data_IF_252614821615
#
_entry.id   IF_252614821615
#
_cell.length_a   1.000
_cell.length_b   1.000
_cell.length_c   1.000
_cell.angle_alpha   90.00
_cell.angle_beta   90.00
_cell.angle_gamma   90.00
#
_symmetry.space_group_name_H-M   'P 1'
#
loop_
_entity.id
_entity.type
_entity.pdbx_description
1 polymer ?
#
# COMPACT_ATOMS: atom_id res chain seq x y z
N UNK A 1 33.57 -1.05 -2.25
CA UNK A 1 32.50 -1.15 -1.33
C UNK A 1 32.24 -2.80 -0.79
N UNK A 2 31.80 -3.28 0.22
CA UNK A 2 32.22 -4.61 0.71
C UNK A 2 30.62 -4.66 0.78
N UNK A 3 29.52 -5.74 0.22
CA UNK A 3 28.38 -6.18 1.18
C UNK A 3 28.34 -7.21 1.65
N UNK A 4 28.06 -7.53 2.80
CA UNK A 4 27.81 -8.86 3.66
C UNK A 4 26.50 -8.97 4.18
N UNK A 5 25.96 -10.28 3.19
CA UNK A 5 24.27 -10.51 3.16
C UNK A 5 24.36 -11.75 4.05
N UNK A 6 24.54 -11.63 5.23
CA UNK A 6 24.35 -12.90 6.26
C UNK A 6 25.67 -13.85 6.12
N UNK A 7 26.89 -13.16 6.08
CA UNK A 7 27.87 -14.06 6.42
C UNK A 7 28.54 -14.16 4.76
N UNK A 8 27.90 -13.83 3.99
CA UNK A 8 28.31 -13.98 2.37
C UNK A 8 28.74 -12.73 2.23
N UNK A 9 30.30 -12.72 1.94
CA UNK A 9 30.65 -11.32 1.43
C UNK A 9 30.86 -10.67 0.04
N UNK A 10 30.35 -9.74 -0.71
CA UNK A 10 31.29 -9.91 -2.11
C UNK A 10 31.84 -8.23 -2.40
N UNK A 11 32.27 -7.96 -2.61
CA UNK A 11 33.27 -6.66 -2.83
C UNK A 11 32.52 -6.16 -4.64
N UNK A 12 32.02 -4.69 -4.39
CA UNK A 12 31.90 -3.96 -5.80
C UNK A 12 33.04 -2.53 -5.62
N UNK A 13 33.02 -2.04 -7.28
CA UNK A 13 33.68 -0.65 -7.35
C UNK A 13 32.89 0.37 -7.58
N UNK A 14 33.15 1.54 -6.46
CA UNK A 14 32.27 2.66 -6.41
C UNK A 14 33.32 3.65 -6.41
N UNK A 15 33.14 4.91 -6.99
CA UNK A 15 34.07 6.01 -7.25
C UNK A 15 34.28 6.48 -5.71
N UNK A 16 35.07 7.90 -6.28
CA UNK A 16 35.13 8.97 -4.73
C UNK A 16 33.90 9.86 -4.59
N UNK A 17 32.84 9.10 -5.29
CA UNK A 17 31.62 10.03 -5.06
C UNK A 17 30.76 9.34 -4.67
N UNK A 18 30.57 8.09 -4.55
CA UNK A 18 30.26 6.94 -3.95
C UNK A 18 29.32 6.00 -5.02
N UNK A 19 29.14 6.60 -6.67
CA UNK A 19 28.82 5.89 -7.26
C UNK A 19 29.19 4.22 -7.72
N UNK A 20 28.28 3.33 -7.97
CA UNK A 20 28.99 1.99 -8.23
C UNK A 20 28.82 1.89 -9.80
N UNK A 21 30.23 1.20 -9.79
CA UNK A 21 30.63 1.26 -11.35
C UNK A 21 29.77 0.18 -12.29
N UNK A 22 29.53 -0.69 -11.61
CA UNK A 22 28.19 -2.16 -12.45
C UNK A 22 27.13 -2.15 -11.55
N UNK A 23 26.44 -3.09 -12.12
CA UNK A 23 25.07 -3.47 -11.23
C UNK A 23 25.68 -4.40 -10.51
N UNK A 24 24.68 -4.50 -9.51
CA UNK A 24 25.10 -5.42 -8.41
C UNK A 24 23.21 -6.08 -8.02
N UNK A 25 23.75 -7.33 -8.52
CA UNK A 25 22.72 -8.44 -7.84
C UNK A 25 23.55 -9.64 -6.99
N UNK A 26 22.61 -9.88 -5.62
CA UNK A 26 23.50 -10.02 -4.76
C UNK A 26 22.30 -11.24 -4.15
N UNK A 27 22.00 -12.36 -3.61
CA UNK A 27 21.14 -13.07 -3.10
C UNK A 27 22.16 -13.71 -1.50
N UNK A 28 21.45 -13.74 -0.48
CA UNK A 28 22.20 -14.39 0.92
C UNK A 28 22.11 -15.84 0.32
N UNK A 29 22.94 -16.56 0.98
CA UNK A 29 22.91 -18.03 0.76
C UNK A 29 22.09 -18.80 0.62
N UNK A 30 20.66 -18.50 1.53
CA UNK A 30 19.70 -19.38 1.94
C UNK A 30 18.20 -18.81 1.08
N UNK A 31 18.68 -17.76 -0.02
CA UNK A 31 17.96 -17.64 -0.93
C UNK A 31 17.07 -16.38 -0.88
N UNK A 32 16.80 -16.54 0.88
CA UNK A 32 15.75 -15.53 1.11
C UNK A 32 15.89 -13.75 0.82
N UNK A 33 16.63 -13.39 0.71
CA UNK A 33 17.26 -12.06 0.71
C UNK A 33 17.81 -12.13 -0.60
N UNK A 34 17.22 -10.78 -1.32
CA UNK A 34 17.93 -10.31 -2.16
C UNK A 34 18.25 -9.39 -3.22
N UNK A 35 18.83 -8.71 -3.72
CA UNK A 35 19.32 -6.88 -3.60
C UNK A 35 19.32 -6.72 -5.17
N UNK A 36 19.03 -5.57 -5.79
CA UNK A 36 19.46 -5.05 -6.96
C UNK A 36 19.85 -3.89 -7.33
N UNK A 37 20.92 -3.63 -6.99
CA UNK A 37 21.46 -2.18 -7.27
C UNK A 37 21.84 -2.10 -8.58
N UNK A 38 21.51 -0.85 -9.66
CA UNK A 38 22.05 -0.42 -10.83
C UNK A 38 23.36 0.32 -11.00
N UNK A 39 23.95 0.23 -11.82
CA UNK A 39 25.23 1.01 -12.16
C UNK A 39 24.76 2.67 -12.09
N UNK A 40 26.12 3.03 -11.31
CA UNK A 40 25.51 4.98 -11.02
C UNK A 40 24.65 5.05 -10.12
N UNK A 41 23.82 3.71 -9.20
CA UNK A 41 23.62 4.18 -7.95
C UNK A 41 24.35 4.57 -6.64
N UNK A 42 24.15 6.03 -6.48
CA UNK A 42 24.79 6.46 -5.12
C UNK A 42 24.75 5.88 -4.05
N UNK A 43 25.28 5.59 -3.17
CA UNK A 43 25.52 4.87 -1.91
C UNK A 43 26.52 5.52 -0.96
N UNK A 44 25.33 6.51 0.12
CA UNK A 44 26.46 6.86 1.13
C UNK A 44 26.44 6.97 2.12
N UNK A 45 26.89 6.92 3.57
CA UNK A 45 26.72 7.00 4.64
C UNK A 45 25.49 8.45 5.11
N UNK A 46 25.32 8.17 6.02
CA UNK A 46 24.43 9.59 7.05
C UNK A 46 25.26 10.92 6.98
N UNK A 47 26.64 10.69 6.58
CA UNK A 47 27.48 11.84 6.80
C UNK A 47 27.78 12.22 5.43
N UNK A 48 26.83 11.79 4.04
CA UNK A 48 27.07 11.63 2.50
C UNK A 48 28.32 11.68 2.00
N UNK A 49 28.86 10.22 2.88
CA UNK A 49 30.50 9.81 2.40
C UNK A 49 30.15 8.73 1.59
N UNK A 50 31.23 8.07 0.57
CA UNK A 50 31.07 7.05 0.12
C UNK A 50 30.68 6.07 0.76
N UNK A 51 30.01 4.87 1.05
CA UNK A 51 30.20 3.76 1.83
C UNK A 51 30.78 2.83 1.55
N UNK A 52 31.46 2.58 2.59
CA UNK A 52 32.65 1.46 2.42
C UNK A 52 32.37 -0.16 2.59
N UNK A 53 30.96 -0.64 3.65
CA UNK A 53 30.51 -1.69 3.90
C UNK A 53 28.98 -1.52 4.32
N UNK A 54 28.48 -2.65 3.63
CA UNK A 54 27.45 -2.87 4.01
C UNK A 54 27.15 -4.16 4.60
N UNK A 55 26.22 -4.57 6.29
CA UNK A 55 26.25 -5.22 6.79
C UNK A 55 24.65 -5.51 6.89
N UNK A 56 24.32 -6.80 6.61
CA UNK A 56 22.94 -7.54 6.84
C UNK A 56 22.89 -8.71 7.57
N UNK A 57 22.47 -8.70 8.64
CA UNK A 57 21.94 -9.61 9.77
C UNK A 57 20.72 -9.80 10.31
N UNK A 58 20.17 -10.75 10.59
CA UNK A 58 18.76 -11.08 11.31
C UNK A 58 19.12 -10.55 12.63
N UNK A 59 17.58 -9.42 13.16
CA UNK A 59 17.43 -8.79 14.24
C UNK A 59 16.68 -10.61 14.74
N UNK A 60 17.71 -10.76 15.97
CA UNK A 60 17.18 -11.58 17.44
C UNK A 60 15.99 -11.06 18.08
N UNK A 61 16.26 -10.05 18.43
CA UNK A 61 15.10 -8.98 19.45
C UNK A 61 13.81 -8.18 18.32
N UNK A 62 13.32 -8.72 17.27
CA UNK A 62 12.79 -7.34 16.40
C UNK A 62 11.33 -6.44 16.80
N UNK A 63 11.50 -5.38 16.75
CA UNK A 63 10.30 -4.67 17.15
C UNK A 63 9.11 -5.58 16.74
N UNK A 64 8.04 -4.97 17.68
CA UNK A 64 6.43 -5.54 17.42
C UNK A 64 6.10 -4.85 16.11
N UNK A 65 5.44 -5.91 14.99
CA UNK A 65 4.73 -5.24 14.36
C UNK A 65 3.50 -4.22 14.98
N UNK A 66 2.85 -3.73 13.75
CA UNK A 66 1.52 -3.35 14.47
C UNK A 66 0.53 -3.76 14.19
N UNK A 67 -0.67 -3.57 15.61
CA UNK A 67 -1.19 -3.80 15.64
C UNK A 67 -2.59 -4.39 14.89
N UNK A 68 -2.10 -4.30 13.69
CA UNK A 68 -3.17 -4.64 12.34
C UNK A 68 -2.32 -5.14 11.35
N UNK A 69 -1.34 -6.18 11.72
CA UNK A 69 -0.57 -6.62 11.16
C UNK A 69 0.10 -7.82 11.90
N UNK A 70 0.75 -8.93 11.01
CA UNK A 70 1.64 -10.03 11.53
C UNK A 70 2.89 -9.84 10.80
N UNK A 71 3.56 -9.98 11.81
CA UNK A 71 4.98 -10.24 11.31
C UNK A 71 5.50 -11.37 10.84
N UNK A 72 6.02 -11.69 9.02
CA UNK A 72 5.82 -12.51 8.83
C UNK A 72 7.51 -13.20 8.52
N UNK A 73 8.21 -14.03 9.03
CA UNK A 73 9.43 -14.56 8.67
C UNK A 73 10.73 -13.69 9.78
N UNK A 74 11.78 -13.52 9.12
CA UNK A 74 12.68 -13.00 9.87
C UNK A 74 12.53 -11.31 9.47
N UNK A 75 13.59 -10.80 10.51
CA UNK A 75 13.74 -9.10 10.84
C UNK A 75 15.44 -8.94 10.08
N UNK A 76 15.22 -8.11 8.90
CA UNK A 76 16.48 -8.09 8.50
C UNK A 76 17.41 -6.65 9.28
N UNK A 77 18.36 -6.52 9.70
CA UNK A 77 18.87 -5.23 10.07
C UNK A 77 20.27 -4.99 9.43
N UNK A 78 19.80 -3.65 8.20
CA UNK A 78 20.96 -3.70 7.67
C UNK A 78 21.60 -2.35 7.85
N UNK A 79 22.69 -2.28 8.09
CA UNK A 79 24.15 -1.40 8.81
C UNK A 79 25.32 -0.74 7.53
N UNK A 80 25.62 0.18 7.57
CA UNK A 80 25.18 1.59 9.03
C UNK A 80 23.58 1.88 9.13
N UNK A 81 23.36 2.06 9.77
CA UNK A 81 21.52 3.09 9.83
C UNK A 81 22.09 4.61 8.94
N UNK A 82 21.08 5.13 8.56
CA UNK A 82 21.25 6.14 7.92
C UNK A 82 22.02 5.87 6.43
N UNK A 83 22.29 5.09 5.76
CA UNK A 83 22.91 4.65 4.66
C UNK A 83 21.61 5.09 3.93
N UNK A 84 22.46 5.57 2.32
CA UNK A 84 21.31 5.87 1.42
C UNK A 84 21.61 5.89 0.22
N UNK A 85 20.66 5.50 -0.97
CA UNK A 85 20.97 5.10 -1.90
C UNK A 85 19.99 6.41 -2.74
N UNK A 86 20.55 6.30 -4.08
CA UNK A 86 20.03 6.98 -5.28
C UNK A 86 20.51 7.25 -6.46
N UNK A 87 19.75 6.24 -7.34
CA UNK A 87 17.71 6.00 -7.12
C UNK A 87 17.66 4.77 -5.85
N UNK A 88 16.92 4.55 -5.53
CA UNK A 88 16.50 3.88 -5.03
C UNK A 88 16.46 2.26 -5.47
N UNK A 89 16.69 1.52 -4.77
CA UNK A 89 17.64 0.18 -5.10
C UNK A 89 16.03 -0.78 -4.42
N UNK A 90 16.12 -2.38 -5.53
CA UNK A 90 15.22 -2.92 -5.44
C UNK A 90 15.47 -4.27 -4.07
N UNK A 91 14.62 -4.56 -3.37
CA UNK A 91 15.21 -5.69 -2.17
C UNK A 91 13.65 -6.38 -2.45
N UNK A 92 14.50 -7.90 -2.40
CA UNK A 92 13.29 -9.07 -2.63
C UNK A 92 13.30 -9.97 -1.41
N UNK A 93 12.48 -10.45 -0.67
CA UNK A 93 12.52 -11.22 0.56
C UNK A 93 11.37 -12.02 -0.03
N UNK A 94 11.83 -13.23 0.57
CA UNK A 94 11.08 -14.31 0.50
C UNK A 94 10.18 -14.99 1.89
N UNK A 95 9.41 -15.75 1.62
CA UNK A 95 8.45 -16.10 2.40
C UNK A 95 7.78 -17.60 2.88
N UNK A 96 7.65 -18.12 3.63
CA UNK A 96 6.95 -19.86 3.04
C UNK A 96 5.59 -19.84 3.69
N UNK A 97 4.97 -20.20 2.55
CA UNK A 97 3.54 -19.95 2.39
C UNK A 97 2.96 -20.55 3.59
N UNK A 98 3.22 -21.70 4.50
CA UNK A 98 2.63 -22.88 5.36
C UNK A 98 3.07 -21.76 6.62
N UNK A 99 4.31 -21.23 6.86
CA UNK A 99 4.15 -19.76 7.61
C UNK A 99 3.47 -19.07 7.97
N UNK A 100 2.76 -18.75 7.01
CA UNK A 100 1.26 -17.71 6.90
C UNK A 100 0.37 -18.04 8.24
N UNK A 101 0.07 -16.96 8.58
CA UNK A 101 -1.55 -17.20 9.40
C UNK A 101 -2.64 -17.56 8.96
N UNK A 102 -3.88 -17.93 9.00
CA UNK A 102 -5.10 -18.09 8.48
C UNK A 102 -5.07 -17.12 8.38
N UNK A 103 -5.82 -16.77 6.75
CA UNK A 103 -6.78 -15.68 6.78
C UNK A 103 -5.88 -14.91 5.81
N UNK A 104 -4.53 -14.88 5.69
CA UNK A 104 -3.73 -14.09 5.16
C UNK A 104 -3.87 -14.03 3.81
N UNK A 105 -4.13 -13.34 2.98
CA UNK A 105 -4.11 -13.16 1.33
C UNK A 105 -2.94 -12.99 1.65
N UNK A 106 -1.63 -13.38 0.35
CA UNK A 106 -1.12 -13.55 0.14
C UNK A 106 0.03 -12.24 -0.83
N UNK A 107 -1.55 -12.24 -1.76
CA UNK A 107 -1.27 -10.32 -2.73
C UNK A 107 -1.28 -9.65 -1.43
N UNK A 108 -1.66 -9.59 -0.28
CA UNK A 108 -1.53 -8.43 0.46
C UNK A 108 -0.29 -8.13 1.44
N UNK A 109 0.79 -9.44 1.27
CA UNK A 109 1.85 -9.40 2.09
C UNK A 109 2.91 -8.19 1.76
N UNK A 110 3.71 -7.51 1.88
CA UNK A 110 4.36 -6.38 2.02
C UNK A 110 5.88 -6.44 2.62
N UNK A 111 7.01 -5.60 1.96
CA UNK A 111 7.95 -5.42 2.87
C UNK A 111 7.97 -4.06 3.69
N UNK A 112 7.99 -3.88 4.99
CA UNK A 112 7.61 -2.69 5.59
C UNK A 112 9.36 -1.85 5.99
N UNK A 113 10.01 -1.03 6.08
CA UNK A 113 10.79 -0.68 6.83
C UNK A 113 10.74 0.16 8.24
N UNK A 114 11.51 -0.35 9.15
CA UNK A 114 11.12 0.57 10.80
C UNK A 114 12.23 1.42 10.52
N UNK A 115 11.13 2.49 10.67
CA UNK A 115 11.49 4.18 11.28
C UNK A 115 11.18 4.05 12.65
N UNK A 116 11.61 5.33 13.23
CA UNK A 116 11.39 5.99 14.55
C UNK A 116 10.38 5.89 15.16
N UNK A 117 9.19 6.09 14.22
CA UNK A 117 7.37 6.11 14.35
C UNK A 117 6.96 4.76 14.69
N UNK A 118 8.04 3.36 13.75
CA UNK A 118 7.40 2.18 13.91
C UNK A 118 7.64 1.90 12.74
N UNK A 119 6.76 0.89 11.97
CA UNK A 119 6.71 -0.18 10.80
C UNK A 119 5.83 1.43 9.68
N UNK A 120 6.49 1.51 8.50
CA UNK A 120 6.53 1.99 7.16
C UNK A 120 6.18 1.32 6.57
N UNK A 121 5.02 1.25 5.28
CA UNK A 121 4.17 1.07 4.46
C UNK A 121 5.02 1.42 3.11
N UNK A 122 5.67 0.51 1.98
CA UNK A 122 6.26 0.94 1.06
C UNK A 122 5.86 1.54 -0.13
N UNK A 123 6.22 2.22 -0.97
CA UNK A 123 5.58 3.10 -1.92
C UNK A 123 5.35 2.53 -3.28
N UNK A 124 6.17 1.26 -3.04
CA UNK A 124 5.84 -0.02 -4.64
C UNK A 124 6.10 -0.84 -3.66
N UNK A 125 5.63 -2.04 -4.08
CA UNK A 125 5.09 -3.60 -3.83
C UNK A 125 5.14 -4.31 -5.09
N UNK A 126 5.54 -5.78 -5.03
CA UNK A 126 5.02 -6.82 -6.24
C UNK A 126 5.16 -8.17 -4.70
N UNK A 127 4.40 -8.50 -4.96
CA UNK A 127 4.00 -9.89 -4.52
C UNK A 127 3.74 -11.01 -5.66
N UNK A 128 5.10 -12.10 -5.47
CA UNK A 128 5.15 -13.17 -6.61
C UNK A 128 4.29 -14.26 -5.76
N UNK A 129 3.09 -15.04 -6.38
CA UNK A 129 2.53 -16.22 -5.54
C UNK A 129 3.17 -17.25 -5.48
N UNK A 130 3.81 -17.49 -7.03
CA UNK A 130 4.13 -18.54 -7.65
C UNK A 130 6.21 -19.00 -7.03
N UNK A 131 6.69 -17.45 -6.83
CA UNK A 131 8.22 -17.26 -5.92
C UNK A 131 8.47 -17.60 -4.59
N UNK A 132 6.58 -17.59 -4.30
CA UNK A 132 6.92 -16.86 -2.73
C UNK A 132 7.78 -15.88 -2.44
N UNK A 133 7.42 -14.88 -2.74
CA UNK A 133 8.63 -13.35 -2.97
C UNK A 133 7.80 -12.37 -2.72
N UNK A 134 8.32 -11.10 -2.00
CA UNK A 134 7.76 -9.56 -1.93
C UNK A 134 8.72 -8.89 -2.51
N UNK A 135 8.80 -7.94 -3.19
CA UNK A 135 9.64 -7.63 -3.88
C UNK A 135 9.24 -5.65 -3.87
N UNK A 136 10.11 -4.77 -2.51
CA UNK A 136 9.78 -3.76 -2.89
C UNK A 136 10.87 -2.25 -3.45
N UNK A 137 10.84 -1.53 -3.33
CA UNK A 137 12.04 -0.32 -3.53
C UNK A 137 12.35 0.04 -1.85
N UNK A 138 14.00 0.80 -1.82
CA UNK A 138 14.33 0.76 -0.75
C UNK A 138 15.20 2.35 -1.15
N UNK A 139 15.20 3.20 -0.32
CA UNK A 139 16.20 4.19 -0.42
C UNK A 139 17.21 4.62 0.51
N UNK A 140 17.26 3.62 1.83
CA UNK A 140 17.71 3.66 3.36
C UNK A 140 17.97 2.30 3.25
N UNK A 141 19.15 2.66 4.59
CA UNK A 141 18.94 1.15 5.31
C UNK A 141 18.44 1.28 6.50
N UNK A 142 17.40 0.21 7.15
CA UNK A 142 16.52 0.41 7.98
C UNK A 142 16.57 -1.31 8.53
N UNK A 143 15.71 -1.68 9.60
CA UNK A 143 15.71 -2.93 9.75
C UNK A 143 14.17 -3.10 8.65
N UNK A 144 14.06 -4.31 8.30
CA UNK A 144 12.99 -4.48 6.87
C UNK A 144 12.54 -6.04 7.18
N UNK A 145 11.24 -6.10 7.06
CA UNK A 145 10.49 -7.46 7.16
C UNK A 145 9.20 -7.63 6.11
N UNK A 146 8.57 -8.71 6.08
CA UNK A 146 7.43 -9.01 5.32
C UNK A 146 6.82 -8.54 6.34
N UNK A 147 5.31 -7.92 6.44
CA UNK A 147 4.41 -7.84 7.37
C UNK A 147 2.94 -8.07 6.73
N UNK A 148 1.98 -9.14 7.20
CA UNK A 148 1.28 -9.62 6.56
C UNK A 148 -0.39 -8.60 7.26
N UNK A 149 -1.11 -7.87 6.20
CA UNK A 149 -2.05 -7.17 7.11
C UNK A 149 -2.75 -8.28 7.97
N UNK A 150 -3.51 -7.96 8.90
CA UNK A 150 -4.70 -8.93 9.59
C UNK A 150 -5.39 -8.10 8.76
N UNK A 151 -6.44 -9.61 8.15
CA UNK A 151 -7.55 -9.18 7.91
C UNK A 151 -8.42 -8.30 8.90
N UNK A 152 -8.92 -7.39 8.62
CA UNK A 152 -9.87 -6.86 10.03
C UNK A 152 -10.81 -8.23 10.13
N UNK A 153 -11.28 -8.79 11.20
CA UNK A 153 -12.03 -9.84 11.67
C UNK A 153 -13.49 -9.27 10.63
N UNK A 154 -13.44 -10.28 9.86
CA UNK A 154 -14.55 -10.22 8.95
C UNK A 154 -15.48 -8.71 9.48
N UNK A 155 -15.29 -7.89 9.05
CA UNK A 155 -16.02 -6.52 8.95
C UNK A 155 -17.07 -7.22 7.76
N UNK A 156 -17.86 -7.87 8.50
CA UNK A 156 -19.06 -8.86 7.32
C UNK A 156 -19.02 -8.65 5.94
N UNK A 157 -18.11 -9.51 5.41
CA UNK A 157 -18.44 -9.80 4.01
C UNK A 157 -19.60 -9.75 3.87
N UNK A 158 -20.56 -8.92 3.36
CA UNK A 158 -22.16 -8.85 3.43
C UNK A 158 -22.44 -9.83 2.79
N UNK A 159 -22.89 -11.20 2.88
CA UNK A 159 -23.35 -12.27 2.66
C UNK A 159 -24.69 -11.93 1.78
N UNK A 160 -24.79 -11.60 0.33
CA UNK A 160 -26.51 -11.51 0.51
C UNK A 160 -26.75 -10.04 0.15
N UNK A 161 -27.51 -9.73 -0.59
CA UNK A 161 -27.85 -8.21 -0.97
C UNK A 161 -27.68 -6.99 0.29
N UNK A 162 -27.44 -6.17 0.12
CA UNK A 162 -27.01 -4.70 0.68
C UNK A 162 -28.77 -4.26 0.70
N UNK A 163 -29.03 -3.74 2.26
CA UNK A 163 -30.17 -2.91 2.28
C UNK A 163 -30.32 -1.65 1.65
N UNK A 164 -28.83 -1.27 1.52
CA UNK A 164 -28.38 -0.01 1.64
C UNK A 164 -26.92 0.34 1.01
N UNK A 165 -27.04 1.09 -0.01
CA UNK A 165 -25.33 1.63 -0.87
C UNK A 165 -25.45 2.81 -0.52
N UNK A 166 -24.51 3.67 -0.10
CA UNK A 166 -24.28 5.03 0.18
C UNK A 166 -22.91 5.58 -0.80
N UNK A 167 -23.18 6.23 -1.66
CA UNK A 167 -21.98 7.03 -2.68
C UNK A 167 -21.79 8.28 -2.07
N UNK A 168 -20.53 8.23 -1.21
CA UNK A 168 -20.64 9.90 -0.91
C UNK A 168 -19.07 10.20 -1.56
N UNK A 169 -19.12 11.36 -1.98
CA UNK A 169 -17.94 12.44 -2.46
C UNK A 169 -17.87 13.28 -1.66
N UNK A 170 -16.71 13.28 -1.26
CA UNK A 170 -16.08 14.31 -0.30
C UNK A 170 -15.23 15.43 -0.65
N UNK A 171 -14.83 15.89 -0.80
CA UNK A 171 -14.36 17.54 -0.98
C UNK A 171 -13.70 18.80 -0.30
N UNK A 172 -12.72 19.06 -0.42
CA UNK A 172 -12.59 20.47 -0.09
C UNK A 172 -13.03 21.55 -0.69
N UNK A 173 -13.04 22.79 -0.20
CA UNK A 173 -13.63 24.00 -0.38
C UNK A 173 -12.84 24.72 -1.70
N UNK A 174 -11.82 24.61 -1.70
CA UNK A 174 -10.91 24.47 -3.02
C UNK A 174 -11.10 23.38 -3.77
N UNK A 175 -11.19 23.20 -5.63
CA UNK A 175 -11.56 22.21 -6.05
C UNK A 175 -10.65 22.30 -7.23
N UNK A 176 -9.80 21.74 -7.76
CA UNK A 176 -8.97 21.34 -8.71
C UNK A 176 -9.97 20.36 -9.70
N UNK A 177 -9.58 20.38 -11.12
CA UNK A 177 -10.28 19.53 -12.27
C UNK A 177 -10.55 17.81 -11.60
N UNK A 178 -9.43 17.43 -11.71
CA UNK A 178 -9.80 16.01 -10.78
C UNK A 178 -10.75 15.80 -9.88
N UNK A 179 -11.26 16.81 -9.08
CA UNK A 179 -12.45 17.37 -8.02
C UNK A 179 -13.70 17.01 -8.45
N UNK A 180 -13.30 17.93 -9.62
CA UNK A 180 -14.68 18.41 -10.61
C UNK A 180 -15.19 16.85 -11.09
N UNK A 181 -14.04 16.38 -12.11
CA UNK A 181 -14.31 15.35 -13.03
C UNK A 181 -15.14 14.23 -12.19
N UNK A 182 -14.34 13.80 -10.95
CA UNK A 182 -14.69 12.65 -10.14
C UNK A 182 -16.07 12.95 -9.46
N UNK A 183 -16.89 14.36 -9.23
CA UNK A 183 -18.13 14.65 -8.48
C UNK A 183 -18.97 14.08 -9.95
N UNK A 184 -18.78 14.70 -11.10
CA UNK A 184 -19.18 14.76 -12.36
C UNK A 184 -19.61 13.37 -12.79
N UNK A 185 -18.21 12.70 -12.65
CA UNK A 185 -18.20 11.05 -13.47
C UNK A 185 -19.41 9.92 -12.30
N UNK A 186 -19.08 10.44 -10.91
CA UNK A 186 -20.20 9.40 -9.76
C UNK A 186 -21.50 10.40 -10.07
N UNK A 187 -21.98 11.19 -10.30
CA UNK A 187 -23.44 11.57 -10.42
C UNK A 187 -23.87 11.17 -11.32
N UNK A 188 -23.28 11.09 -12.79
CA UNK A 188 -23.29 10.67 -13.87
C UNK A 188 -23.84 9.25 -14.07
N UNK A 189 -22.74 8.80 -13.49
CA UNK A 189 -23.06 7.42 -13.01
C UNK A 189 -24.38 6.49 -11.96
N UNK A 190 -24.40 7.43 -11.31
CA UNK A 190 -25.72 7.31 -9.79
C UNK A 190 -26.92 7.16 -10.75
N UNK A 191 -27.20 8.33 -11.16
CA UNK A 191 -27.97 9.02 -11.77
C UNK A 191 -28.39 8.11 -13.27
N UNK A 192 -27.40 7.78 -13.58
CA UNK A 192 -28.00 7.08 -15.03
C UNK A 192 -27.95 5.88 -14.76
N UNK A 193 -27.54 4.79 -14.24
CA UNK A 193 -27.69 3.78 -13.64
C UNK A 193 -27.91 3.05 -12.66
N UNK A 194 -28.70 3.65 -11.86
CA UNK A 194 -29.23 3.27 -11.05
C UNK A 194 -30.28 4.27 -10.34
N UNK A 195 -31.52 4.67 -11.41
CA UNK A 195 -32.25 5.06 -11.56
C UNK A 195 -34.01 4.44 -10.33
N UNK A 196 -33.64 3.60 -10.61
CA UNK A 196 -34.93 2.72 -9.63
C UNK A 196 -34.22 2.64 -7.68
N UNK A 197 -33.24 2.48 -7.65
CA UNK A 197 -32.16 1.85 -6.47
C UNK A 197 -32.43 3.74 -5.63
N UNK A 198 -31.53 4.32 -6.54
CA UNK A 198 -32.06 5.96 -6.21
C UNK A 198 -33.28 6.40 -5.62
N UNK A 199 -34.59 6.05 -6.62
CA UNK A 199 -35.83 6.18 -6.35
C UNK A 199 -36.74 5.56 -4.54
N UNK A 200 -36.05 4.31 -4.53
CA UNK A 200 -36.28 3.75 -3.69
C UNK A 200 -35.71 4.04 -2.47
N UNK A 201 -34.21 4.22 -2.37
CA UNK A 201 -33.42 4.93 -1.34
C UNK A 201 -32.22 3.80 -1.23
N UNK A 202 -32.50 2.65 -1.88
CA UNK A 202 -31.24 1.76 -2.09
C UNK A 202 -29.81 2.39 -2.36
N UNK A 203 -29.99 3.20 -3.15
CA UNK A 203 -28.44 3.72 -3.27
C UNK A 203 -28.88 5.60 -2.95
N UNK A 204 -27.99 5.90 -2.40
CA UNK A 204 -27.92 7.73 -2.27
C UNK A 204 -26.19 7.84 -2.74
N UNK A 205 -27.03 8.94 -3.32
CA UNK A 205 -25.97 9.80 -3.81
C UNK A 205 -25.53 10.81 -2.80
N UNK A 206 -23.86 11.74 -2.39
CA UNK A 206 -23.87 12.87 -1.55
C UNK A 206 -22.42 13.57 -1.98
N UNK A 207 -23.05 14.76 -1.89
CA UNK A 207 -21.50 15.18 -2.21
C UNK A 207 -20.85 16.17 -1.04
N UNK A 208 -20.26 16.14 0.50
CA UNK A 208 -19.72 16.95 1.37
C UNK A 208 -18.72 17.77 1.12
N UNK A 209 -18.56 18.83 1.79
CA UNK A 209 -17.53 19.40 2.03
C UNK A 209 -16.54 18.85 3.08
N UNK A 210 -15.80 18.44 3.06
CA UNK A 210 -14.92 17.90 4.97
C UNK A 210 -14.55 19.23 5.24
N UNK A 211 -14.59 20.56 5.14
CA UNK A 211 -14.14 21.75 5.97
C UNK A 211 -14.99 22.48 6.72
N UNK A 212 -16.89 22.02 5.87
CA UNK A 212 -17.78 22.64 6.70
C UNK A 212 -17.87 22.13 8.05
N UNK A 213 -18.06 22.76 9.23
CA UNK A 213 -18.02 22.13 10.36
C UNK A 213 -19.52 21.32 11.06
N UNK A 214 -20.04 21.43 10.23
CA UNK A 214 -21.67 20.48 10.30
C UNK A 214 -21.26 18.92 9.75
N UNK A 215 -20.18 18.97 8.84
CA UNK A 215 -19.82 18.07 8.43
C UNK A 215 -18.89 16.74 9.36
N UNK A 216 -18.66 17.24 10.19
CA UNK A 216 -17.48 16.76 10.92
C UNK A 216 -17.80 15.27 11.65
N UNK A 217 -18.94 15.30 11.77
CA UNK A 217 -19.63 13.92 11.98
C UNK A 217 -19.23 12.71 11.26
N UNK A 218 -19.78 12.96 9.58
CA UNK A 218 -20.01 12.19 8.94
C UNK A 218 -18.53 12.08 8.47
N UNK A 219 -17.77 13.14 7.96
CA UNK A 219 -16.15 13.04 7.44
C UNK A 219 -15.47 12.39 9.09
N UNK A 220 -15.68 12.27 10.33
CA UNK A 220 -15.32 11.09 11.29
C UNK A 220 -15.62 9.79 10.75
N UNK A 221 -16.60 9.65 10.40
CA UNK A 221 -17.42 8.47 10.21
C UNK A 221 -16.46 7.68 9.01
N UNK A 222 -16.19 8.25 8.00
CA UNK A 222 -15.68 7.82 6.68
C UNK A 222 -14.33 8.22 6.65
N UNK A 223 -13.40 8.74 7.56
CA UNK A 223 -12.23 9.15 7.36
C UNK A 223 -12.03 9.99 6.86
N UNK A 224 -12.53 10.72 6.08
CA UNK A 224 -12.36 11.55 5.28
C UNK A 224 -11.20 12.64 5.36
N UNK A 225 -9.92 12.69 4.79
CA UNK A 225 -8.97 14.24 4.87
C UNK A 225 -8.70 14.63 3.90
N UNK A 226 -9.17 14.62 2.96
CA UNK A 226 -9.06 15.40 1.59
C UNK A 226 -10.32 14.87 0.58
N UNK A 227 -10.68 15.09 -0.84
CA UNK A 227 -11.41 15.11 -1.50
C UNK A 227 -11.39 13.92 -1.81
N UNK A 228 -12.30 12.62 -1.82
CA UNK A 228 -12.48 11.26 -1.37
C UNK A 228 -13.55 10.78 -1.83
N UNK A 229 -13.79 10.18 -2.77
CA UNK A 229 -15.07 9.01 -2.84
C UNK A 229 -15.05 7.68 -2.56
N UNK A 230 -16.06 7.31 -1.38
CA UNK A 230 -16.19 6.04 -0.80
C UNK A 230 -17.65 5.91 -1.08
N UNK A 231 -17.46 4.42 -1.43
CA UNK A 231 -18.71 3.53 -1.06
C UNK A 231 -19.01 2.41 0.29
N UNK A 232 -20.05 2.95 1.06
CA UNK A 232 -20.29 2.83 2.41
C UNK A 232 -21.52 1.41 1.80
N UNK A 233 -21.68 0.15 2.26
CA UNK A 233 -22.74 -0.57 2.12
C UNK A 233 -22.90 -0.78 3.09
N UNK A 234 -24.45 -0.67 3.24
CA UNK A 234 -24.82 -0.91 4.33
C UNK A 234 -26.00 -1.93 4.90
N UNK A 235 -25.61 -3.25 5.66
CA UNK A 235 -26.32 -4.52 5.86
C UNK A 235 -26.82 -4.66 7.55
N UNK A 236 -27.85 -5.28 7.68
CA UNK A 236 -28.48 -5.71 9.06
C UNK A 236 -27.67 -4.21 9.80
N UNK A 237 -27.70 -3.01 9.44
CA UNK A 237 -27.65 -1.66 10.07
C UNK A 237 -26.05 -1.47 10.11
N UNK A 238 -25.48 -2.50 9.57
CA UNK A 238 -23.74 -2.15 10.08
C UNK A 238 -23.17 -1.65 8.54
N UNK A 239 -22.38 -0.87 8.66
CA UNK A 239 -21.59 -0.03 7.70
C UNK A 239 -20.29 -0.63 7.20
N UNK A 240 -20.64 -0.74 6.46
CA UNK A 240 -19.01 -1.38 5.52
C UNK A 240 -18.42 -0.25 4.98
N UNK A 241 -17.71 0.65 4.50
CA UNK A 241 -17.23 1.80 4.06
C UNK A 241 -15.72 1.45 3.45
N UNK A 242 -15.60 1.69 1.92
CA UNK A 242 -14.39 1.95 1.44
C UNK A 242 -14.01 2.93 0.59
N UNK A 243 -12.85 3.18 0.27
CA UNK A 243 -12.61 4.26 -0.64
C UNK A 243 -12.68 3.72 -1.69
N UNK A 244 -12.80 4.49 -2.93
CA UNK A 244 -13.13 3.46 -4.56
C UNK A 244 -11.45 4.74 -5.08
N UNK A 245 -9.84 4.38 -4.58
CA UNK A 245 -9.55 4.67 -4.96
C UNK A 245 -8.64 4.17 -6.12
N UNK A 246 -8.95 3.46 -7.30
CA UNK A 246 -9.05 3.07 -8.29
C UNK A 246 -9.67 3.79 -9.42
N UNK A 247 -10.61 4.49 -8.95
CA UNK A 247 -11.16 5.44 -10.05
C UNK A 247 -10.67 6.68 -10.04
N UNK A 248 -9.30 7.03 -9.43
CA UNK A 248 -8.63 8.41 -9.63
C UNK A 248 -7.79 8.09 -11.09
N UNK A 249 -6.98 6.95 -11.32
CA UNK A 249 -6.12 6.18 -12.29
C UNK A 249 -7.20 6.42 -13.54
N UNK A 250 -8.76 6.75 -13.65
CA UNK A 250 -9.40 6.78 -14.88
C UNK A 250 -10.06 7.82 -15.29
N UNK A 251 -9.52 9.13 -14.50
CA UNK A 251 -9.72 10.77 -15.01
C UNK A 251 -9.44 11.17 -15.82
N UNK A 252 -10.44 11.49 -17.25
CA UNK A 252 -10.08 11.50 -18.50
C UNK A 252 -10.80 10.80 -19.38
N UNK A 253 -11.10 9.38 -18.92
CA UNK A 253 -11.42 8.49 -19.53
C UNK A 253 -12.85 8.21 -19.04
N UNK A 254 -13.49 9.13 -19.79
CA UNK A 254 -15.39 8.40 -18.88
C UNK A 254 -15.86 7.07 -18.99
N UNK A 255 -15.88 6.34 -20.28
CA UNK A 255 -16.13 5.33 -20.38
C UNK A 255 -15.62 3.84 -19.30
N UNK A 256 -14.71 4.25 -18.84
CA UNK A 256 -13.84 3.32 -18.01
C UNK A 256 -14.12 3.35 -16.32
N UNK A 257 -14.66 4.72 -16.79
CA UNK A 257 -14.74 5.46 -15.17
C UNK A 257 -15.82 5.13 -14.88
N UNK A 258 -17.14 5.32 -15.34
CA UNK A 258 -18.96 5.25 -15.55
C UNK A 258 -18.62 3.20 -14.87
N UNK A 259 -18.03 2.94 -16.25
CA UNK A 259 -17.81 1.03 -15.91
C UNK A 259 -17.12 0.98 -14.47
N UNK A 260 -15.88 0.79 -13.85
CA UNK A 260 -15.44 0.71 -13.14
C UNK A 260 -16.18 1.26 -12.14
N UNK A 261 -16.79 2.24 -11.62
CA UNK A 261 -18.02 2.88 -10.83
C UNK A 261 -19.39 2.31 -10.49
N UNK A 262 -19.85 2.05 -11.85
CA UNK A 262 -20.93 1.12 -12.14
C UNK A 262 -20.85 -0.48 -11.17
N UNK A 263 -19.50 -0.93 -11.69
CA UNK A 263 -19.34 -2.41 -11.04
C UNK A 263 -19.32 -2.78 -9.73
N UNK A 264 -18.54 -1.40 -9.18
CA UNK A 264 -18.34 -1.41 -7.56
C UNK A 264 -19.62 -1.71 -6.92
N UNK A 265 -20.47 -0.15 -7.34
CA UNK A 265 -22.01 0.05 -6.41
C UNK A 265 -22.83 -1.44 -6.85
N UNK A 266 -22.93 -2.00 -8.62
CA UNK A 266 -23.39 -3.29 -8.60
C UNK A 266 -23.21 -4.65 -7.67
N UNK A 267 -22.12 -4.46 -6.88
CA UNK A 267 -20.99 -5.72 -6.65
C UNK A 267 -21.80 -5.07 -5.03
N UNK A 268 -21.46 -4.28 -4.46
CA UNK A 268 -22.00 -3.59 -3.13
C UNK A 268 -23.45 -4.25 -3.19
N UNK A 269 -24.50 -3.67 -4.26
CA UNK A 269 -25.55 -3.82 -4.06
C UNK A 269 -26.09 -5.46 -4.00
N UNK A 270 -24.98 -6.61 -4.43
CA UNK A 270 -25.28 -7.62 -4.52
C UNK A 270 -24.54 -8.83 -3.59
N UNK A 271 -24.04 -7.89 -2.55
CA UNK A 271 -23.48 -8.83 -1.62
C UNK A 271 -22.57 -10.01 -1.99
N UNK A 272 -21.17 -9.36 -2.27
CA UNK A 272 -20.31 -10.18 -3.25
C UNK A 272 -19.22 -10.37 -2.32
#
# INVERSE_FOLDING_TARGET
MEIDLLGTKSEFLVDSQGRLKTKVELSSADGRLSLWLDEGTMVKDKDEKPLQVVHVSIDSSPPFPPDDAYLVGAVYDFRPEGANFDPQIKLALSYDPDELPEGVIERNLYIAGYKDTGWEKPLYKNVDTESHRVTTQIDRFARVAILAPKEPPPLDKPSGPADKVEVVYFHRTQRCYSCIYVEAGTRYTVENYFKDELASGRVTFQVINVQDKENAAIVKKYGAFTSSLFINTIKDGTDHIKEATDIYFLIGNDRAFVEALRSKIEKSLKGG
#
